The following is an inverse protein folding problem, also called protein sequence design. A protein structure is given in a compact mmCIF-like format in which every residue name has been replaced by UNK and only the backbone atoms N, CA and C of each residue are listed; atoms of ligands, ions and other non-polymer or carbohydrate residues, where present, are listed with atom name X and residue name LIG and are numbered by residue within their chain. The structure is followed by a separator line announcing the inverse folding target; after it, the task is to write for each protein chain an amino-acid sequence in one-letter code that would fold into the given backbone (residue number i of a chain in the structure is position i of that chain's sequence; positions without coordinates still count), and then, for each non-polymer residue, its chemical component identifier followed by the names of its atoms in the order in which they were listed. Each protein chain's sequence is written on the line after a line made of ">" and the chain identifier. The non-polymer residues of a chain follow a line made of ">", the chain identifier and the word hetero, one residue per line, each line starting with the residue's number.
data_IF_290186884920
#
_entry.id   IF_290186884920
#
_cell.length_a   1.000
_cell.length_b   1.000
_cell.length_c   1.000
_cell.angle_alpha   90.00
_cell.angle_beta   90.00
_cell.angle_gamma   90.00
#
_symmetry.space_group_name_H-M   'P 1'
#
loop_
_entity.id
_entity.type
_entity.pdbx_description
1 polymer ?
#
# COMPACT_ATOMS: atom_id res chain seq x y z
N UNK A 1 8.12 -14.01 -4.19
CA UNK A 1 9.11 -12.80 -3.46
C UNK A 1 7.96 -12.38 -2.15
N UNK A 2 6.80 -12.32 -2.19
CA UNK A 2 6.33 -11.76 -0.74
C UNK A 2 6.33 -12.91 0.52
N UNK A 3 6.31 -14.23 0.28
CA UNK A 3 6.64 -15.16 1.01
C UNK A 3 8.09 -15.04 1.94
N UNK A 4 9.14 -14.16 1.27
CA UNK A 4 10.41 -14.06 1.69
C UNK A 4 10.54 -12.96 3.12
N UNK A 5 9.50 -12.21 2.48
CA UNK A 5 9.18 -10.79 4.00
C UNK A 5 8.58 -11.44 5.32
N UNK A 6 7.62 -12.58 5.03
CA UNK A 6 7.23 -13.29 5.95
C UNK A 6 7.31 -14.52 6.41
N UNK A 7 8.64 -15.27 5.88
CA UNK A 7 8.78 -16.85 6.02
C UNK A 7 7.67 -17.87 6.22
N UNK A 8 7.10 -17.44 4.69
CA UNK A 8 5.63 -18.14 4.29
C UNK A 8 5.68 -19.16 3.17
N UNK A 9 5.28 -20.25 2.61
CA UNK A 9 5.32 -21.10 1.60
C UNK A 9 3.86 -20.70 0.98
N UNK A 10 3.93 -21.81 0.13
CA UNK A 10 2.67 -21.69 -1.02
C UNK A 10 1.81 -22.20 0.28
N UNK A 11 0.25 -20.95 -0.46
CA UNK A 11 -0.97 -21.21 0.06
C UNK A 11 -1.26 -20.88 1.38
N UNK A 12 -0.19 -19.92 2.11
CA UNK A 12 -0.11 -19.12 3.42
C UNK A 12 -0.64 -18.06 3.03
N UNK A 13 -0.33 -17.46 1.83
CA UNK A 13 -0.21 -16.28 1.90
C UNK A 13 -1.40 -15.64 0.35
N UNK A 14 -2.45 -14.99 0.69
CA UNK A 14 -3.18 -14.38 -0.64
C UNK A 14 -2.61 -13.03 -0.73
N UNK A 15 -1.94 -12.84 -2.11
CA UNK A 15 -1.37 -11.49 -2.84
C UNK A 15 -1.52 -10.86 -3.62
N UNK A 16 -1.91 -10.04 -3.26
CA UNK A 16 -2.44 -8.78 -4.34
C UNK A 16 -1.12 -8.02 -5.04
N UNK A 17 -0.62 -7.73 -5.86
CA UNK A 17 0.31 -6.35 -6.08
C UNK A 17 0.00 -5.83 -7.05
N UNK A 18 0.53 -4.49 -6.82
CA UNK A 18 0.29 -3.28 -8.12
C UNK A 18 1.27 -2.07 -7.55
N UNK A 19 1.41 -1.49 -8.61
CA UNK A 19 2.50 -0.49 -8.29
C UNK A 19 1.91 0.55 -7.49
N UNK A 20 3.03 1.40 -6.80
CA UNK A 20 2.32 1.95 -5.45
C UNK A 20 1.28 1.64 -4.21
N UNK A 21 1.56 0.00 -4.16
CA UNK A 21 0.38 -0.17 -3.12
C UNK A 21 -0.92 0.41 -3.40
N UNK A 22 -1.62 0.92 -4.45
CA UNK A 22 -2.66 1.92 -4.37
C UNK A 22 -4.02 1.13 -4.13
N UNK A 23 -5.26 1.48 -3.69
CA UNK A 23 -6.67 0.49 -3.73
C UNK A 23 -7.66 1.42 -4.27
N UNK A 24 -7.94 0.20 -5.47
CA UNK A 24 -8.83 0.63 -6.71
C UNK A 24 -9.66 -0.46 -6.08
N UNK A 25 -11.39 0.02 -6.97
CA UNK A 25 -12.10 -1.10 -7.08
C UNK A 25 -11.91 -2.81 -7.04
N UNK A 26 -10.76 -3.13 -8.11
CA UNK A 26 -10.10 -4.16 -7.98
C UNK A 26 -9.72 -4.86 -6.72
N UNK A 27 -9.15 -4.71 -6.20
CA UNK A 27 -8.00 -4.21 -5.01
C UNK A 27 -9.17 -4.38 -4.48
N UNK A 28 -10.31 -3.51 -3.67
CA UNK A 28 -11.42 -3.70 -2.54
C UNK A 28 -11.87 -4.85 -2.91
N UNK A 29 -12.46 -5.20 -3.87
CA UNK A 29 -13.05 -6.55 -4.35
C UNK A 29 -12.00 -7.54 -4.23
N UNK A 30 -10.41 -8.11 -4.30
CA UNK A 30 -10.04 -8.74 -3.94
C UNK A 30 -9.70 -9.30 -2.65
N UNK A 31 -9.37 -8.16 -1.53
CA UNK A 31 -9.80 -8.26 -0.54
C UNK A 31 -10.69 -8.42 0.23
N UNK A 32 -11.94 -8.13 -0.51
CA UNK A 32 -13.28 -8.66 0.10
C UNK A 32 -13.23 -10.49 0.02
N UNK A 33 -13.11 -10.82 -1.31
CA UNK A 33 -13.04 -11.91 -1.46
C UNK A 33 -12.23 -12.79 -0.42
N UNK A 34 -10.90 -12.35 -0.54
CA UNK A 34 -10.16 -13.17 0.94
C UNK A 34 -10.54 -13.08 2.15
N UNK A 35 -11.09 -11.92 2.65
CA UNK A 35 -11.66 -11.76 4.00
C UNK A 35 -12.97 -12.73 4.07
N UNK A 36 -13.87 -12.71 2.77
CA UNK A 36 -15.18 -13.21 3.09
C UNK A 36 -15.01 -14.65 2.57
N UNK A 37 -14.42 -15.37 1.56
CA UNK A 37 -14.53 -16.61 0.95
C UNK A 37 -13.09 -17.36 2.15
N UNK A 38 -12.32 -17.06 2.22
CA UNK A 38 -10.90 -17.35 2.77
C UNK A 38 -10.74 -17.48 4.15
N UNK A 39 -11.76 -16.53 4.78
CA UNK A 39 -11.36 -16.21 6.58
C UNK A 39 -10.08 -15.86 6.84
N UNK A 40 -9.80 -14.70 5.71
CA UNK A 40 -8.26 -14.29 6.15
C UNK A 40 -8.53 -13.10 7.35
N UNK A 41 -7.86 -12.95 8.58
CA UNK A 41 -8.01 -12.24 9.63
C UNK A 41 -6.83 -10.98 9.61
N UNK A 42 -5.61 -11.25 9.00
CA UNK A 42 -4.48 -10.49 8.71
C UNK A 42 -4.70 -9.44 7.40
N UNK A 43 -4.73 -8.35 7.09
CA UNK A 43 -4.70 -7.60 5.58
C UNK A 43 -3.45 -6.83 5.82
N UNK A 44 -2.04 -7.10 5.09
CA UNK A 44 -0.66 -6.03 5.05
C UNK A 44 -0.54 -5.13 4.10
N UNK A 45 -0.97 -3.79 4.09
CA UNK A 45 -1.02 -3.54 2.85
C UNK A 45 0.86 -2.53 2.88
N UNK A 46 1.53 -3.11 2.12
CA UNK A 46 3.14 -3.20 2.75
C UNK A 46 3.47 -2.24 1.25
N UNK A 47 4.04 -1.11 1.81
CA UNK A 47 5.03 -0.40 0.64
C UNK A 47 6.24 -0.72 0.77
N UNK A 48 7.37 -0.42 -0.16
CA UNK A 48 8.99 -0.96 0.01
C UNK A 48 9.93 0.28 -0.45
N UNK A 49 10.94 0.38 0.22
CA UNK A 49 12.11 1.21 -0.50
C UNK A 49 11.98 1.09 -1.99
N UNK A 50 12.75 2.40 -1.90
CA UNK A 50 12.65 3.05 -3.63
C UNK A 50 11.52 2.82 -4.65
N UNK A 51 10.56 3.01 -4.05
CA UNK A 51 9.06 3.17 -5.12
C UNK A 51 9.00 4.01 -5.69
N UNK A 52 9.06 3.42 -7.07
CA UNK A 52 9.03 4.58 -8.69
C UNK A 52 8.20 5.12 -8.62
N UNK A 53 6.56 4.28 -8.54
CA UNK A 53 5.32 5.28 -8.02
C UNK A 53 5.54 6.02 -7.74
N UNK A 54 5.52 5.94 -6.20
CA UNK A 54 6.22 7.05 -5.15
C UNK A 54 6.52 8.41 -5.68
N UNK A 55 8.13 7.90 -6.12
CA UNK A 55 8.86 8.81 -6.93
C UNK A 55 8.19 9.38 -7.93
N UNK A 56 7.42 9.00 -8.72
CA UNK A 56 6.71 9.69 -9.79
C UNK A 56 5.55 10.59 -9.35
N UNK A 57 4.90 10.66 -8.51
CA UNK A 57 4.23 11.30 -7.73
C UNK A 57 4.80 12.39 -6.88
N UNK A 58 6.07 12.39 -6.36
CA UNK A 58 6.21 13.13 -6.02
C UNK A 58 6.82 14.35 -7.26
N UNK A 59 7.47 13.84 -8.10
CA UNK A 59 7.74 14.65 -9.23
C UNK A 59 6.74 15.71 -9.83
N UNK A 60 5.79 14.53 -10.34
CA UNK A 60 4.46 15.11 -10.63
C UNK A 60 3.49 16.97 -9.52
N UNK A 61 3.79 15.91 -7.95
CA UNK A 61 3.58 17.41 -7.38
C UNK A 61 4.26 18.37 -7.32
N UNK A 62 5.80 18.06 -7.40
CA UNK A 62 6.91 19.40 -7.07
C UNK A 62 6.97 19.57 -8.78
N UNK A 63 6.93 19.36 -9.69
CA UNK A 63 7.20 19.99 -11.28
C UNK A 63 5.79 20.30 -12.13
N UNK A 64 4.65 19.66 -11.49
CA UNK A 64 3.55 19.73 -12.75
C UNK A 64 3.40 18.76 -13.59
N UNK A 65 4.44 18.12 -13.64
CA UNK A 65 4.75 17.16 -14.98
C UNK A 65 3.61 15.83 -14.32
N UNK A 66 2.84 15.87 -15.27
CA UNK A 66 2.13 14.28 -14.90
C UNK A 66 3.02 13.13 -16.07
N UNK A 67 3.05 11.60 -15.91
CA UNK A 67 3.17 11.34 -16.77
C UNK A 67 2.16 11.29 -18.19
N UNK A 68 2.95 10.82 -18.99
CA UNK A 68 2.37 11.08 -20.62
C UNK A 68 1.55 9.49 -20.65
N UNK A 69 1.11 8.94 -19.80
CA UNK A 69 0.55 7.67 -19.81
C UNK A 69 -0.95 7.85 -19.15
N UNK A 70 -2.14 7.88 -18.97
CA UNK A 70 -3.21 8.10 -18.60
C UNK A 70 -3.09 6.86 -17.59
N UNK A 71 -3.13 5.76 -18.11
CA UNK A 71 -3.38 4.78 -16.29
C UNK A 71 -1.97 5.10 -15.62
N UNK A 72 -0.97 5.03 -16.12
CA UNK A 72 0.14 5.38 -14.77
C UNK A 72 -0.47 7.04 -14.47
N UNK A 73 -0.67 7.59 -14.76
CA UNK A 73 -1.46 9.07 -14.18
C UNK A 73 -2.58 9.04 -12.97
N UNK A 74 -3.23 7.92 -13.41
CA UNK A 74 -4.33 7.26 -12.53
C UNK A 74 -3.53 6.95 -11.06
N UNK A 75 -2.39 6.15 -11.36
CA UNK A 75 -1.85 5.38 -10.16
C UNK A 75 -0.94 6.74 -9.52
N UNK A 76 -0.32 7.60 -9.92
CA UNK A 76 -0.17 8.87 -9.48
C UNK A 76 -0.70 9.59 -8.72
N UNK A 77 -2.11 10.25 -9.45
CA UNK A 77 -3.24 10.70 -9.15
C UNK A 77 -3.71 9.79 -7.33
N UNK A 78 -3.51 8.41 -7.67
CA UNK A 78 -4.02 7.40 -6.40
C UNK A 78 -3.28 7.80 -5.29
N UNK A 79 -1.85 8.02 -5.51
CA UNK A 79 -0.91 8.03 -4.50
C UNK A 79 -0.49 9.87 -3.98
N UNK A 80 -0.86 10.79 -4.71
CA UNK A 80 -0.03 12.12 -4.12
C UNK A 80 -1.15 12.51 -3.34
N UNK A 81 -1.99 12.31 -2.63
CA UNK A 81 -3.01 12.67 -1.39
C UNK A 81 -2.52 12.41 -0.36
N UNK A 82 -1.48 11.41 -0.50
CA UNK A 82 -0.54 10.96 0.76
C UNK A 82 0.89 10.97 0.73
N UNK A 83 1.38 12.48 0.08
CA UNK A 83 2.56 12.90 -0.24
C UNK A 83 2.91 13.61 1.60
N UNK A 84 4.22 13.81 2.12
CA UNK A 84 4.49 14.12 2.85
C UNK A 84 5.92 14.23 2.37
N UNK A 85 6.73 15.97 2.71
CA UNK A 85 7.60 16.32 2.11
C UNK A 85 8.42 16.02 3.52
N UNK A 86 8.22 15.63 4.38
CA UNK A 86 9.10 15.87 5.41
C UNK A 86 10.29 14.99 5.50
N UNK A 87 11.35 15.98 5.70
CA UNK A 87 13.15 15.76 5.89
C UNK A 87 13.69 16.38 5.06
N UNK A 88 15.30 16.16 5.36
CA UNK A 88 16.41 17.28 5.11
C UNK A 88 16.82 16.88 3.26
N UNK A 89 16.72 15.37 3.34
CA UNK A 89 17.65 15.19 1.31
C UNK A 89 16.28 14.46 1.10
N UNK A 90 16.56 14.06 -0.21
CA UNK A 90 15.60 13.23 -1.45
C UNK A 90 15.45 12.03 -0.99
N UNK A 91 16.28 10.73 -0.16
CA UNK A 91 16.08 9.86 0.24
C UNK A 91 14.83 9.87 1.38
N UNK A 92 15.15 10.30 2.20
CA UNK A 92 14.09 10.70 3.65
C UNK A 92 13.46 10.87 3.19
N UNK A 93 12.85 12.05 2.40
CA UNK A 93 11.41 12.39 1.82
C UNK A 93 10.22 11.60 1.20
N UNK A 94 11.40 10.30 0.31
CA UNK A 94 11.00 9.90 -1.07
C UNK A 94 10.37 8.35 0.39
N UNK A 95 10.92 8.12 1.02
CA UNK A 95 10.82 7.02 2.38
C UNK A 95 9.39 7.50 2.55
N UNK A 96 9.70 8.33 3.32
CA UNK A 96 8.47 9.49 4.46
C UNK A 96 7.27 9.34 3.08
N UNK A 97 7.46 9.63 2.39
CA UNK A 97 6.10 9.59 1.24
C UNK A 97 5.74 8.14 1.05
N UNK A 98 6.48 6.65 1.00
CA UNK A 98 6.17 5.95 0.88
C UNK A 98 5.39 5.03 2.14
N UNK A 99 5.95 5.54 2.86
CA UNK A 99 5.58 5.29 4.78
C UNK A 99 4.10 5.42 4.54
N UNK A 100 3.70 6.83 4.65
CA UNK A 100 2.63 7.60 4.23
C UNK A 100 1.46 7.04 3.46
N UNK A 101 2.31 6.85 2.10
CA UNK A 101 1.51 6.24 1.45
C UNK A 101 0.92 4.86 1.91
N UNK A 102 1.97 3.74 2.27
CA UNK A 102 1.07 2.65 2.78
C UNK A 102 -0.19 2.80 3.76
N UNK A 103 0.18 3.62 5.07
CA UNK A 103 -0.54 4.43 6.18
C UNK A 103 -2.69 4.39 5.41
N UNK A 104 -2.27 5.24 4.21
CA UNK A 104 -3.37 6.00 3.39
C UNK A 104 -4.22 4.60 2.57
N UNK A 105 -3.10 4.15 2.14
CA UNK A 105 -4.05 2.49 1.28
C UNK A 105 -4.47 1.79 2.10
N UNK A 106 -3.89 1.42 3.73
CA UNK A 106 -4.62 0.44 4.42
C UNK A 106 -6.30 1.54 5.00
N UNK A 107 -5.45 2.57 5.26
CA UNK A 107 -7.15 3.45 5.68
C UNK A 107 -8.41 3.75 4.97
N UNK A 108 -7.85 3.17 3.15
CA UNK A 108 -8.58 3.20 2.44
C UNK A 108 -9.57 2.12 1.72
N UNK A 109 -8.65 1.27 2.80
CA UNK A 109 -9.56 -0.53 2.44
C UNK A 109 -10.99 -0.30 3.09
N UNK A 110 -10.89 0.41 4.65
CA UNK A 110 -11.78 0.80 5.12
C UNK A 110 -12.64 1.28 5.24
N UNK A 111 -12.36 2.12 4.75
CA UNK A 111 -13.30 3.47 4.39
C UNK A 111 -13.90 3.63 2.98
N UNK A 112 -13.59 2.77 1.80
CA UNK A 112 -14.63 2.42 1.08
C UNK A 112 -15.25 1.08 0.46
N UNK A 113 -14.66 0.39 1.74
CA UNK A 113 -15.42 -1.11 1.58
C UNK A 113 -16.36 -0.80 3.13
N UNK A 114 -17.62 -1.15 3.04
CA UNK A 114 -18.47 -1.40 4.32
C UNK A 114 -17.98 -2.32 4.61
N UNK A 115 -18.09 -3.73 3.87
CA UNK A 115 -17.57 -4.60 4.26
C UNK A 115 -16.27 -5.17 5.07
N UNK A 116 -15.51 -4.52 4.54
CA UNK A 116 -14.06 -4.68 4.97
C UNK A 116 -14.30 -4.35 6.20
N UNK A 117 -14.98 -2.83 6.47
CA UNK A 117 -14.94 -2.22 8.00
C UNK A 117 -15.54 -3.06 8.97
N UNK A 118 -16.83 -3.64 8.78
CA UNK A 118 -18.18 -4.76 9.78
C UNK A 118 -16.80 -5.47 9.92
N UNK A 119 -16.41 -5.80 9.30
CA UNK A 119 -15.19 -7.50 9.40
C UNK A 119 -13.96 -6.64 10.48
N UNK A 120 -13.42 -5.64 10.25
CA UNK A 120 -12.48 -4.90 10.89
C UNK A 120 -13.23 -4.94 12.57
N UNK A 121 -14.95 -4.12 12.28
CA UNK A 121 -15.25 -3.72 13.49
C UNK A 121 -15.83 -4.96 14.53
N UNK A 122 -15.80 -5.89 13.94
CA UNK A 122 -16.89 -6.49 14.63
C UNK A 122 -16.57 -8.39 14.13
N UNK A 123 -15.91 -8.82 13.75
CA UNK A 123 -15.12 -10.07 13.52
C UNK A 123 -13.66 -10.01 13.63
N UNK A 124 -12.27 -9.22 14.19
CA UNK A 124 -11.43 -9.49 14.12
C UNK A 124 -10.50 -9.58 13.05
N UNK A 125 -10.89 -8.57 12.15
CA UNK A 125 -10.27 -8.51 11.57
C UNK A 125 -9.14 -7.76 11.09
N UNK A 126 -7.93 -7.40 11.27
CA UNK A 126 -6.90 -6.01 11.09
C UNK A 126 -6.29 -6.10 9.74
N UNK A 127 -6.11 -4.83 9.85
CA UNK A 127 -5.34 -4.05 8.21
C UNK A 127 -4.11 -3.53 8.83
N UNK A 128 -2.93 -3.92 8.49
CA UNK A 128 -2.25 -2.74 9.08
C UNK A 128 -1.00 -2.32 7.74
N UNK A 129 -0.96 -1.27 8.00
CA UNK A 129 0.24 -0.32 7.14
C UNK A 129 1.86 -1.18 7.58
N UNK A 130 2.48 -1.70 6.38
CA UNK A 130 4.10 -2.27 6.92
C UNK A 130 4.89 -1.59 5.61
N UNK A 131 6.62 -1.50 6.04
CA UNK A 131 7.52 -0.68 5.05
C UNK A 131 8.41 -2.08 4.66
N UNK A 132 8.70 -2.50 3.42
CA UNK A 132 9.66 -3.35 3.41
C UNK A 132 10.80 -2.90 2.89
N UNK A 133 11.84 -3.45 3.51
CA UNK A 133 13.95 -3.03 3.64
C UNK A 133 14.01 -3.78 2.29
N UNK A 134 14.33 -3.32 1.08
CA UNK A 134 15.03 -4.12 -0.23
C UNK A 134 16.33 -4.61 0.58
N UNK A 135 16.73 -3.47 1.43
CA UNK A 135 18.66 -3.87 2.07
C UNK A 135 18.39 -4.96 2.83
N UNK A 136 17.78 -4.82 3.62
CA UNK A 136 17.70 -6.00 4.96
C UNK A 136 16.78 -7.09 4.84
N UNK A 137 15.67 -7.02 3.88
CA UNK A 137 14.61 -7.85 4.06
C UNK A 137 13.71 -7.77 4.83
N UNK A 138 13.49 -6.86 6.04
CA UNK A 138 12.58 -6.84 7.24
C UNK A 138 11.12 -6.24 6.49
N UNK A 139 10.47 -6.41 7.42
CA UNK A 139 9.36 -5.88 6.95
C UNK A 139 8.95 -5.23 8.32
N UNK A 140 8.43 -3.80 8.77
CA UNK A 140 8.57 -2.78 9.49
C UNK A 140 7.21 -2.56 9.43
N UNK A 141 5.81 -3.36 10.50
CA UNK A 141 4.84 -2.59 10.89
C UNK A 141 4.94 -1.43 11.37
N UNK A 142 3.57 -0.14 10.50
CA UNK A 142 3.78 1.23 10.85
C UNK A 142 2.70 1.08 12.00
N UNK A 143 2.30 2.43 12.02
CA UNK A 143 1.37 2.75 13.04
C UNK A 143 0.25 3.59 12.56
#
# INVERSE_FOLDING_TARGET
>A
MAGQGFDQGFGDLFVIRIAGNVVARSQLGSVEYAIQELGVKLVVVMGHAHCGAVAAAIAASRDGTTPNAEHLNYVVQKIMPSLKFDGEDQEIILDNCIQANSRRSAQSLASESVIIKNHIEQKGVHVLPAHFSIKTGEVEFLD
#
